data_IF_610490696888
#
_entry.id   IF_610490696888
#
_cell.length_a   1.000
_cell.length_b   1.000
_cell.length_c   1.000
_cell.angle_alpha   90.00
_cell.angle_beta   90.00
_cell.angle_gamma   90.00
#
_symmetry.space_group_name_H-M   'P 1'
#
loop_
_entity.id
_entity.type
_entity.pdbx_description
1 polymer ?
#
# COMPACT_ATOMS: atom_id res chain seq x y z
N UNK A 1 3.34 0.77 11.88
CA UNK A 1 4.31 -0.21 12.15
C UNK A 1 3.66 -0.77 13.82
N UNK A 2 3.77 -0.43 14.54
CA UNK A 2 2.80 -1.18 16.05
C UNK A 2 1.95 -2.37 15.16
N UNK A 3 1.05 -1.66 14.78
CA UNK A 3 -0.08 -2.84 14.00
C UNK A 3 0.70 -4.32 12.96
N UNK A 4 1.61 -4.05 12.35
CA UNK A 4 2.06 -5.09 11.84
C UNK A 4 3.26 -5.74 12.86
N UNK A 5 4.08 -5.13 13.58
CA UNK A 5 4.33 -6.11 15.02
C UNK A 5 3.19 -6.68 15.94
N UNK A 6 2.37 -6.40 16.09
CA UNK A 6 1.25 -6.89 16.68
C UNK A 6 0.55 -8.29 15.74
N UNK A 7 0.62 -7.95 14.97
CA UNK A 7 -0.28 -9.32 13.78
C UNK A 7 1.09 -10.20 13.37
N UNK A 8 2.40 -9.80 13.57
CA UNK A 8 3.46 -10.79 13.29
C UNK A 8 4.13 -11.59 14.84
N UNK A 9 3.85 -10.43 16.13
CA UNK A 9 3.30 -11.09 17.49
C UNK A 9 2.54 -12.41 17.80
N UNK A 10 1.15 -11.70 17.46
CA UNK A 10 -0.28 -12.98 17.61
C UNK A 10 0.32 -13.84 16.52
N UNK A 11 1.09 -13.95 15.42
CA UNK A 11 1.12 -15.49 14.53
C UNK A 11 2.38 -15.85 15.08
N UNK A 12 2.86 -15.40 15.92
CA UNK A 12 3.96 -16.18 16.38
C UNK A 12 3.39 -16.96 17.73
N UNK A 13 2.58 -16.08 18.45
CA UNK A 13 1.96 -16.93 19.50
C UNK A 13 0.88 -18.09 18.81
N UNK A 14 0.48 -17.99 18.04
CA UNK A 14 -0.49 -19.13 17.34
C UNK A 14 0.67 -19.93 17.13
N UNK A 15 1.78 -19.91 16.20
CA UNK A 15 2.52 -20.82 16.19
C UNK A 15 3.25 -21.46 17.39
N UNK A 16 3.47 -21.28 18.68
CA UNK A 16 3.97 -21.15 19.34
C UNK A 16 2.86 -22.22 20.57
N UNK A 17 1.59 -21.80 20.29
CA UNK A 17 0.36 -22.12 21.05
C UNK A 17 0.18 -23.56 20.19
N UNK A 18 0.53 -23.74 19.30
CA UNK A 18 0.87 -24.91 18.16
C UNK A 18 1.75 -25.58 18.19
N UNK A 19 2.91 -25.37 18.26
CA UNK A 19 3.79 -26.03 19.12
C UNK A 19 3.89 -26.65 20.54
N UNK A 20 3.45 -26.47 21.23
CA UNK A 20 3.09 -26.55 22.74
C UNK A 20 1.79 -26.84 23.28
N UNK A 21 0.90 -26.92 22.05
CA UNK A 21 -0.66 -27.82 22.13
C UNK A 21 -1.09 -26.84 23.48
N UNK A 22 -1.02 -25.87 23.58
CA UNK A 22 -1.85 -25.31 24.86
C UNK A 22 -2.17 -23.81 24.19
N UNK A 23 -3.61 -23.29 24.69
CA UNK A 23 -3.74 -21.69 23.96
C UNK A 23 -3.59 -20.77 24.87
N UNK A 24 -2.50 -20.06 24.00
CA UNK A 24 -1.94 -19.10 24.75
C UNK A 24 -2.45 -17.69 24.14
N UNK A 25 -3.76 -17.68 23.72
CA UNK A 25 -4.65 -16.56 23.62
C UNK A 25 -5.31 -16.48 24.68
N UNK A 26 -5.52 -15.24 25.13
CA UNK A 26 -6.38 -14.48 26.32
C UNK A 26 -8.16 -15.11 25.75
N UNK A 27 -8.70 -15.01 26.36
CA UNK A 27 -10.74 -15.55 26.07
C UNK A 27 -11.07 -14.31 25.86
N UNK A 28 -10.58 -13.06 25.73
CA UNK A 28 -10.88 -11.65 25.04
C UNK A 28 -10.69 -11.51 23.51
N UNK A 29 -9.91 -12.29 22.80
CA UNK A 29 -9.50 -12.20 21.56
C UNK A 29 -9.79 -13.35 20.59
N UNK A 30 -11.48 -13.12 20.83
CA UNK A 30 -12.24 -13.54 20.35
C UNK A 30 -12.43 -14.63 19.14
N UNK A 31 -11.83 -13.80 18.17
CA UNK A 31 -11.35 -14.84 16.61
C UNK A 31 -10.67 -15.50 16.74
N UNK A 32 -8.85 -15.75 17.49
CA UNK A 32 -8.01 -16.60 17.38
C UNK A 32 -7.86 -17.98 18.56
N UNK A 33 -8.84 -17.25 19.79
CA UNK A 33 -9.04 -17.92 20.73
C UNK A 33 -10.01 -19.08 20.29
N UNK A 34 -11.21 -18.71 19.38
CA UNK A 34 -12.25 -19.58 18.79
C UNK A 34 -11.40 -20.54 17.96
N UNK A 35 -10.24 -19.88 16.48
CA UNK A 35 -9.73 -20.85 15.46
C UNK A 35 -9.03 -21.85 16.64
N UNK A 36 -7.87 -21.50 17.57
CA UNK A 36 -7.10 -22.55 17.82
C UNK A 36 -8.07 -23.78 19.06
N UNK A 37 -9.16 -23.46 19.09
CA UNK A 37 -9.99 -24.35 20.06
C UNK A 37 -10.53 -25.42 19.10
N UNK A 38 -11.06 -24.77 17.34
CA UNK A 38 -12.21 -25.42 16.71
C UNK A 38 -10.51 -26.35 16.00
N UNK A 39 -9.18 -25.81 15.79
CA UNK A 39 -7.89 -26.98 15.49
C UNK A 39 -7.32 -27.27 16.49
N UNK A 40 -7.33 -27.91 17.85
CA UNK A 40 -7.27 -28.70 18.89
C UNK A 40 -8.50 -29.63 18.67
N UNK A 41 -9.88 -29.08 18.92
CA UNK A 41 -10.93 -30.28 18.60
C UNK A 41 -10.90 -31.06 17.12
N UNK A 42 -10.37 -30.70 15.89
CA UNK A 42 -9.91 -31.52 15.30
C UNK A 42 -8.86 -32.35 15.25
N UNK A 43 -7.85 -31.66 16.26
CA UNK A 43 -6.70 -33.02 16.13
C UNK A 43 -7.43 -34.25 17.27
N UNK A 44 -8.03 -33.77 18.19
CA UNK A 44 -8.40 -34.64 18.53
C UNK A 44 -9.70 -35.73 17.83
N UNK A 45 -10.30 -35.54 17.57
CA UNK A 45 -11.09 -36.14 16.65
C UNK A 45 -10.58 -37.12 15.65
N UNK A 46 -8.73 -36.72 14.76
CA UNK A 46 -8.18 -37.30 14.24
C UNK A 46 -7.26 -38.21 15.07
N UNK A 47 -6.66 -37.70 16.00
CA UNK A 47 -6.18 -38.68 17.04
C UNK A 47 -7.56 -40.19 17.64
N UNK A 48 -8.83 -39.43 18.01
CA UNK A 48 -9.47 -40.82 18.08
C UNK A 48 -9.62 -41.27 17.35
N UNK A 49 -10.08 -41.11 15.69
CA UNK A 49 -10.23 -42.21 14.86
C UNK A 49 -8.85 -42.87 14.38
N UNK A 50 -7.61 -42.21 14.39
CA UNK A 50 -6.54 -43.20 14.80
C UNK A 50 -6.47 -44.43 15.47
N UNK A 51 -7.01 -43.98 17.27
CA UNK A 51 -6.90 -44.55 18.23
C UNK A 51 -7.97 -45.82 17.83
N UNK A 52 -8.90 -45.40 17.37
CA UNK A 52 -10.27 -46.36 16.84
C UNK A 52 -9.71 -47.43 15.71
N UNK A 53 -8.47 -46.89 14.47
CA UNK A 53 -8.35 -47.97 13.33
C UNK A 53 -6.88 -48.74 14.02
N UNK A 54 -6.08 -48.46 14.81
CA UNK A 54 -5.23 -49.20 15.70
C UNK A 54 -5.76 -49.84 16.33
N UNK A 55 -7.10 -49.99 17.14
CA UNK A 55 -7.53 -50.68 18.10
C UNK A 55 -7.94 -52.00 17.23
N UNK A 56 -8.66 -51.29 16.07
CA UNK A 56 -9.63 -52.66 14.95
C UNK A 56 -8.25 -53.21 14.08
N UNK A 57 -7.24 -52.69 14.04
CA UNK A 57 -5.82 -53.27 13.96
C UNK A 57 -5.18 -54.04 14.70
N UNK A 58 -4.95 -53.98 15.83
CA UNK A 58 -4.37 -54.75 16.94
C UNK A 58 -5.60 -55.43 17.37
N UNK A 59 -7.21 -55.49 17.35
CA UNK A 59 -7.98 -56.85 17.17
C UNK A 59 -7.88 -57.82 15.73
N UNK A 60 -7.48 -57.64 15.00
CA UNK A 60 -7.16 -57.95 13.40
C UNK A 60 -6.01 -58.76 13.63
N UNK A 61 -4.68 -58.52 14.85
CA UNK A 61 -3.80 -59.22 15.11
C UNK A 61 -3.84 -60.22 15.76
N UNK A 62 -4.71 -60.30 16.97
CA UNK A 62 -4.71 -60.96 18.18
C UNK A 62 -6.05 -62.16 17.50
N UNK A 63 -6.71 -61.58 16.51
CA UNK A 63 -7.30 -62.58 15.48
C UNK A 63 -6.76 -64.09 14.50
N UNK A 64 -5.73 -63.31 14.42
CA UNK A 64 -4.54 -63.71 13.29
C UNK A 64 -3.77 -65.02 14.36
N UNK A 65 -3.45 -64.06 15.15
CA UNK A 65 -2.59 -64.99 16.12
C UNK A 65 -3.34 -66.13 17.02
N UNK A 66 -4.30 -66.01 16.59
CA UNK A 66 -5.13 -66.90 17.87
C UNK A 66 -5.60 -68.15 16.58
N UNK A 67 -5.81 -67.85 15.30
CA UNK A 67 -5.54 -68.44 14.48
C UNK A 67 -4.21 -69.73 13.23
N UNK A 68 -3.33 -68.97 14.21
CA UNK A 68 -1.66 -69.50 14.12
C UNK A 68 -1.72 -70.22 15.50
N UNK A 69 -1.88 -69.95 16.72
CA UNK A 69 -1.85 -70.67 17.61
C UNK A 69 -2.49 -72.32 17.11
N UNK A 70 -4.41 -72.00 16.90
CA UNK A 70 -4.82 -73.10 16.21
C UNK A 70 -3.93 -74.08 15.41
N UNK A 71 -3.36 -73.46 14.32
CA UNK A 71 -2.64 -74.32 13.45
C UNK A 71 -1.40 -75.05 14.24
N UNK A 72 -1.23 -74.27 14.85
CA UNK A 72 0.18 -75.06 15.59
C UNK A 72 -0.51 -76.37 16.45
N UNK A 73 -1.54 -75.87 16.64
CA UNK A 73 -2.19 -77.14 17.87
C UNK A 73 -2.72 -78.21 17.00
N UNK A 74 -3.28 -78.25 15.80
CA UNK A 74 -3.51 -79.02 14.73
C UNK A 74 -2.60 -80.04 14.11
N UNK A 75 -1.05 -79.15 13.78
CA UNK A 75 -0.11 -79.81 13.35
C UNK A 75 0.77 -80.75 14.08
N UNK A 76 0.71 -79.93 15.83
CA UNK A 76 0.99 -80.76 16.81
C UNK A 76 0.28 -81.96 17.12
N UNK A 77 -0.95 -82.40 17.12
CA UNK A 77 -2.17 -83.22 17.32
C UNK A 77 -1.61 -84.36 15.96
N UNK A 78 -1.95 -83.82 14.54
CA UNK A 78 -0.98 -84.70 13.64
C UNK A 78 0.20 -84.88 13.81
N UNK A 79 0.83 -84.62 14.67
CA UNK A 79 3.03 -84.67 14.65
C UNK A 79 2.70 -86.04 15.90
N UNK A 80 1.93 -85.77 16.53
CA UNK A 80 1.23 -86.96 17.70
C UNK A 80 0.89 -88.02 17.27
N UNK A 81 0.13 -87.84 16.56
CA UNK A 81 -0.56 -89.36 15.75
C UNK A 81 0.27 -89.97 15.10
N UNK A 82 1.48 -89.32 13.81
CA UNK A 82 1.91 -89.95 13.14
C UNK A 82 3.24 -90.52 14.09
N UNK A 83 3.79 -90.39 15.22
CA UNK A 83 4.80 -90.40 16.09
C UNK A 83 4.06 -91.71 17.02
N UNK A 84 3.02 -92.21 16.97
CA UNK A 84 1.99 -93.37 17.60
C UNK A 84 2.20 -94.03 16.52
N UNK A 85 1.84 -93.76 15.37
CA UNK A 85 2.01 -94.62 14.11
C UNK A 85 3.38 -95.24 13.71
N UNK A 86 4.65 -94.86 14.01
CA UNK A 86 5.85 -94.87 13.90
C UNK A 86 6.14 -95.83 14.63
N UNK A 87 5.99 -95.67 16.51
CA UNK A 87 5.90 -96.88 17.44
C UNK A 87 5.24 -98.18 16.80
N UNK A 88 3.60 -98.09 16.10
CA UNK A 88 3.40 -99.05 15.54
C UNK A 88 4.31 -99.63 14.28
N UNK A 89 4.49 -99.07 13.62
CA UNK A 89 5.25 -99.75 12.93
C UNK A 89 6.43 -100.55 12.85
N UNK A 90 7.43 -99.96 13.54
CA UNK A 90 8.56 -100.01 14.25
C UNK A 90 8.69 -101.84 14.93
N UNK A 91 7.28 -102.10 15.13
CA UNK A 91 7.36 -103.72 15.75
C UNK A 91 7.24 -104.64 14.40
N UNK A 92 6.89 -103.94 13.25
CA UNK A 92 6.89 -104.35 11.96
C UNK A 92 7.96 -104.61 11.45
N UNK A 93 8.62 -104.78 11.31
CA UNK A 93 10.36 -104.68 10.14
C UNK A 93 10.05 -104.79 8.88
N UNK A 94 10.12 -103.80 7.75
CA UNK A 94 9.95 -104.30 6.32
C UNK A 94 10.43 -103.04 5.81
N UNK A 95 11.23 -103.47 4.38
CA UNK A 95 11.91 -102.56 3.33
C UNK A 95 10.48 -100.93 2.80
N UNK A 96 9.28 -101.69 2.96
CA UNK A 96 8.71 -100.40 2.51
C UNK A 96 9.12 -99.38 3.68
N UNK A 97 9.12 -99.45 4.74
CA UNK A 97 9.76 -97.86 5.41
C UNK A 97 10.47 -97.26 5.17
N UNK A 98 11.63 -97.47 4.26
CA UNK A 98 12.85 -96.58 4.19
C UNK A 98 12.16 -95.79 2.29
N UNK A 99 11.26 -96.77 1.63
CA UNK A 99 10.95 -95.52 0.74
C UNK A 99 10.11 -94.31 0.91
N UNK A 100 9.12 -94.78 2.59
CA UNK A 100 7.85 -93.92 2.86
C UNK A 100 8.95 -92.74 3.83
N UNK A 101 9.83 -93.08 4.29
CA UNK A 101 10.71 -92.48 5.42
C UNK A 101 11.92 -91.36 4.14
N UNK A 102 11.62 -91.59 2.77
CA UNK A 102 12.26 -90.83 1.95
C UNK A 102 11.24 -89.78 1.61
N UNK A 103 10.05 -89.87 0.85
CA UNK A 103 8.60 -89.31 0.95
C UNK A 103 8.81 -88.57 2.45
N UNK A 104 8.62 -89.11 2.65
CA UNK A 104 8.54 -87.76 4.78
C UNK A 104 9.59 -86.71 4.18
N UNK A 105 10.87 -87.27 4.44
CA UNK A 105 11.95 -86.05 4.39
C UNK A 105 11.88 -85.10 3.13
N UNK A 106 11.39 -85.76 2.13
CA UNK A 106 10.92 -84.67 1.55
C UNK A 106 9.64 -83.77 1.74
N UNK A 107 8.72 -84.28 2.38
CA UNK A 107 7.56 -83.34 2.93
C UNK A 107 7.84 -82.72 3.63
N UNK A 108 8.69 -82.60 4.58
CA UNK A 108 9.49 -82.09 6.26
C UNK A 108 10.01 -81.38 5.38
N UNK A 109 11.00 -81.18 4.15
CA UNK A 109 11.94 -79.77 3.78
C UNK A 109 10.76 -79.71 3.03
N UNK A 110 9.83 -79.79 2.16
CA UNK A 110 8.31 -78.97 1.62
C UNK A 110 7.68 -77.95 2.91
N UNK A 111 7.26 -79.05 3.86
CA UNK A 111 6.61 -77.82 4.92
C UNK A 111 7.73 -76.60 5.42
N UNK A 112 8.98 -77.10 6.00
CA UNK A 112 10.15 -75.75 6.11
C UNK A 112 10.33 -74.70 5.34
N UNK A 113 10.44 -74.96 4.05
CA UNK A 113 10.57 -74.48 2.90
C UNK A 113 9.42 -73.50 2.76
N UNK A 114 8.09 -73.51 3.08
CA UNK A 114 6.67 -73.26 3.17
C UNK A 114 6.77 -72.42 4.41
N UNK A 115 7.15 -73.16 5.53
CA UNK A 115 7.41 -71.82 6.74
C UNK A 115 7.90 -71.16 6.38
N UNK A 116 9.24 -70.89 5.59
CA UNK A 116 10.38 -70.04 5.44
C UNK A 116 10.46 -68.79 4.43
N UNK A 117 9.16 -69.82 4.00
CA UNK A 117 8.67 -68.20 2.58
C UNK A 117 7.45 -67.36 3.59
N UNK A 118 6.47 -68.28 4.09
CA UNK A 118 5.55 -67.56 5.28
C UNK A 118 6.28 -66.24 6.39
N UNK A 119 7.36 -67.05 6.49
CA UNK A 119 8.50 -66.04 7.54
C UNK A 119 9.42 -65.23 6.88
N UNK A 120 9.26 -65.37 5.59
CA UNK A 120 9.79 -64.05 4.68
C UNK A 120 8.76 -62.91 4.18
N UNK A 121 7.37 -63.43 4.93
CA UNK A 121 6.42 -62.51 4.58
C UNK A 121 6.57 -61.04 5.86
N UNK A 122 7.74 -60.41 5.85
CA UNK A 122 7.72 -59.87 7.31
C UNK A 122 7.25 -58.34 6.39
N UNK A 123 5.85 -58.31 5.98
CA UNK A 123 5.07 -56.97 5.96
C UNK A 123 4.84 -56.46 6.73
N UNK A 124 5.22 -56.67 8.33
CA UNK A 124 4.96 -55.98 8.99
C UNK A 124 5.58 -54.65 9.61
N UNK A 125 6.95 -54.37 9.46
CA UNK A 125 8.00 -53.30 9.65
C UNK A 125 8.10 -51.97 8.41
N UNK A 126 7.56 -52.68 7.15
CA UNK A 126 7.63 -51.73 6.01
C UNK A 126 5.62 -51.40 5.95
N UNK A 127 4.80 -52.09 6.28
CA UNK A 127 3.89 -51.61 6.22
C UNK A 127 3.25 -50.37 7.38
N UNK A 128 4.14 -50.56 8.69
CA UNK A 128 4.26 -49.94 9.74
C UNK A 128 5.03 -47.94 9.29
N UNK A 129 6.16 -48.55 8.49
CA UNK A 129 7.22 -47.34 8.20
C UNK A 129 6.51 -46.58 6.61
N UNK A 130 5.76 -47.31 5.55
CA UNK A 130 4.72 -46.92 5.10
C UNK A 130 3.69 -46.29 5.59
N UNK A 131 3.40 -46.23 7.09
CA UNK A 131 1.62 -45.96 7.11
C UNK A 131 2.38 -44.70 8.28
N UNK A 132 3.26 -45.17 8.61
CA UNK A 132 3.73 -43.43 9.70
C UNK A 132 4.35 -42.37 8.54
N UNK A 133 5.19 -43.02 7.33
CA UNK A 133 5.57 -42.03 6.01
C UNK A 133 4.26 -40.94 5.44
N UNK A 134 3.67 -42.18 5.25
CA UNK A 134 2.13 -41.58 4.80
C UNK A 134 1.12 -40.51 5.76
N UNK A 135 1.14 -40.59 7.00
CA UNK A 135 0.37 -39.98 8.39
C UNK A 135 1.48 -38.50 8.12
N UNK A 136 3.06 -38.62 8.21
CA UNK A 136 2.99 -37.59 8.54
C UNK A 136 3.39 -36.61 7.37
N UNK A 137 3.39 -37.39 5.91
CA UNK A 137 3.21 -36.74 4.58
C UNK A 137 1.45 -35.85 4.27
N UNK A 138 0.50 -36.54 5.45
CA UNK A 138 -0.77 -35.82 4.86
C UNK A 138 -0.56 -34.98 6.11
N UNK A 139 0.04 -34.83 6.91
CA UNK A 139 0.21 -33.81 7.88
C UNK A 139 0.97 -32.57 7.82
N UNK A 140 1.90 -32.89 6.75
CA UNK A 140 2.74 -32.50 6.76
C UNK A 140 1.93 -31.00 5.15
N UNK A 141 1.44 -32.23 4.65
CA UNK A 141 0.69 -31.28 2.93
C UNK A 141 -0.60 -30.37 4.26
N UNK A 142 -1.24 -30.94 4.80
CA UNK A 142 -2.25 -30.27 5.44
C UNK A 142 -1.63 -28.87 6.48
N UNK A 143 -0.51 -29.11 7.11
CA UNK A 143 0.48 -27.70 7.72
C UNK A 143 1.20 -26.86 6.60
N UNK A 144 1.28 -27.75 5.57
CA UNK A 144 1.57 -26.58 4.14
C UNK A 144 0.32 -26.02 3.53
N UNK A 145 -0.43 -26.51 3.13
CA UNK A 145 -2.12 -25.69 2.54
C UNK A 145 -2.63 -24.94 3.84
N UNK A 146 -2.40 -24.94 4.82
CA UNK A 146 -3.00 -23.42 5.96
C UNK A 146 -1.86 -22.96 6.53
N UNK A 147 -0.50 -23.33 5.82
CA UNK A 147 0.36 -21.68 5.60
C UNK A 147 0.11 -20.93 4.77
N UNK A 148 0.20 -21.39 3.47
CA UNK A 148 -0.34 -21.24 2.35
C UNK A 148 -1.56 -20.52 2.44
N UNK A 149 -2.48 -20.89 2.76
CA UNK A 149 -3.72 -20.26 2.86
C UNK A 149 -3.77 -18.87 4.27
N UNK A 150 -2.79 -18.98 4.99
CA UNK A 150 -2.52 -18.04 6.04
C UNK A 150 -1.63 -16.55 5.37
N UNK A 151 -0.89 -17.26 4.68
CA UNK A 151 0.25 -16.33 3.99
C UNK A 151 -0.81 -15.63 3.02
N UNK A 152 -1.51 -16.01 2.43
CA UNK A 152 -2.38 -15.35 0.87
C UNK A 152 -3.17 -14.27 2.48
N UNK A 153 -3.86 -14.64 3.63
CA UNK A 153 -5.06 -14.30 4.23
C UNK A 153 -3.88 -12.47 4.74
N UNK A 154 -2.71 -12.72 4.84
CA UNK A 154 -1.53 -11.82 5.81
C UNK A 154 -1.68 -11.10 4.64
N UNK A 155 -1.14 -11.32 3.29
CA UNK A 155 -1.12 -10.63 2.01
C UNK A 155 -2.02 -9.36 2.00
N UNK A 156 -3.65 -10.34 1.74
CA UNK A 156 -4.46 -9.54 1.61
C UNK A 156 -4.93 -8.48 2.63
N UNK A 157 -4.62 -8.25 3.95
CA UNK A 157 -4.30 -7.64 5.06
C UNK A 157 -3.37 -6.41 5.25
N UNK A 158 -1.82 -6.68 4.43
CA UNK A 158 -1.38 -5.90 4.46
C UNK A 158 -1.27 -5.27 3.24
N UNK A 159 -2.49 -5.38 1.92
CA UNK A 159 -2.53 -4.48 1.06
C UNK A 159 -3.65 -3.77 1.54
N UNK A 160 -4.35 -4.14 2.44
CA UNK A 160 -5.66 -3.79 3.06
C UNK A 160 -5.65 -2.40 4.39
N UNK A 161 -4.20 -2.60 4.80
CA UNK A 161 -3.48 -1.46 5.36
C UNK A 161 -2.86 -0.77 4.74
N UNK A 162 -2.43 -0.76 3.63
CA UNK A 162 -1.83 0.31 2.84
C UNK A 162 -2.78 1.29 2.25
N UNK A 163 -3.81 1.10 1.72
CA UNK A 163 -5.15 1.53 1.23
C UNK A 163 -5.39 2.57 2.18
N UNK A 164 -5.49 2.24 3.64
CA UNK A 164 -6.57 2.79 4.59
C UNK A 164 -5.02 3.63 4.77
N UNK A 165 -4.28 3.51 4.79
CA UNK A 165 -3.08 4.48 5.16
C UNK A 165 -2.55 5.87 4.11
N UNK A 166 -2.68 5.17 3.36
CA UNK A 166 -3.17 6.03 1.75
C UNK A 166 -4.23 6.95 1.89
N UNK A 167 -5.51 6.59 2.22
CA UNK A 167 -6.73 7.31 1.92
C UNK A 167 -6.32 8.18 3.60
N UNK A 168 -5.80 7.93 4.74
CA UNK A 168 -5.40 8.72 6.05
C UNK A 168 -4.39 9.75 5.52
N UNK A 169 -3.22 9.67 4.74
CA UNK A 169 -2.91 10.70 4.29
C UNK A 169 -3.85 11.34 3.12
N UNK A 170 -4.36 10.88 2.33
CA UNK A 170 -5.12 12.05 1.46
C UNK A 170 -6.76 13.41 2.57
N UNK A 171 -6.88 12.44 3.36
CA UNK A 171 -8.14 13.30 4.42
C UNK A 171 -6.61 14.12 5.34
N UNK A 172 -5.93 13.95 6.09
CA UNK A 172 -5.10 14.90 6.42
C UNK A 172 -4.65 15.64 5.53
N UNK A 173 -4.58 15.61 4.40
CA UNK A 173 -4.11 16.63 3.11
C UNK A 173 -5.30 17.68 3.11
N UNK A 174 -6.28 16.95 3.00
CA UNK A 174 -7.50 17.59 3.02
C UNK A 174 -7.92 18.66 4.19
N UNK A 175 -7.94 18.34 5.23
CA UNK A 175 -7.67 19.07 6.80
C UNK A 175 -6.97 20.14 6.43
N UNK A 176 -5.59 19.66 6.15
CA UNK A 176 -4.80 21.10 6.24
C UNK A 176 -4.96 22.15 5.37
N UNK A 177 -5.70 21.78 3.96
CA UNK A 177 -6.08 22.84 3.14
C UNK A 177 -7.60 23.05 3.39
N UNK A 178 -8.44 22.74 4.46
CA UNK A 178 -9.58 23.54 5.04
C UNK A 178 -8.98 24.87 5.75
N UNK A 179 -7.73 24.81 6.26
CA UNK A 179 -7.15 25.99 6.69
C UNK A 179 -6.67 26.74 5.77
N UNK A 180 -6.96 28.30 5.64
CA UNK A 180 -6.26 28.53 4.27
C UNK A 180 -5.65 30.19 5.10
N UNK A 181 -4.13 29.72 4.57
CA UNK A 181 -3.21 30.91 5.78
C UNK A 181 -2.61 31.62 4.32
N UNK A 182 -2.11 32.86 4.90
CA UNK A 182 -1.54 33.69 3.85
C UNK A 182 -0.13 33.72 4.11
N UNK A 183 0.29 33.19 2.55
CA UNK A 183 1.92 32.89 2.44
C UNK A 183 2.73 34.28 2.86
N UNK A 184 2.32 35.42 2.96
CA UNK A 184 2.83 36.61 2.74
C UNK A 184 1.95 37.53 3.49
N UNK A 185 3.34 38.24 4.17
CA UNK A 185 2.67 39.66 4.93
C UNK A 185 1.56 40.30 4.21
N UNK A 186 1.07 40.90 5.16
CA UNK A 186 0.27 41.98 3.89
C UNK A 186 -0.99 42.45 5.19
N UNK A 187 -1.46 43.13 4.19
CA UNK A 187 -2.84 43.91 4.25
C UNK A 187 -3.82 43.05 3.92
N UNK A 188 -5.04 42.63 4.87
CA UNK A 188 -6.23 41.45 3.92
C UNK A 188 -7.29 42.80 3.32
N UNK A 189 -7.46 42.37 1.82
CA UNK A 189 -8.61 43.14 0.87
C UNK A 189 -9.95 42.13 0.90
N UNK A 190 -10.75 42.38 2.09
CA UNK A 190 -12.46 41.25 1.84
C UNK A 190 -12.82 41.73 0.35
N UNK A 191 -13.02 40.67 -0.51
CA UNK A 191 -13.46 40.85 -1.90
C UNK A 191 -14.84 40.29 -2.15
N UNK A 192 -15.09 39.39 -1.29
CA UNK A 192 -16.82 38.82 -1.16
C UNK A 192 -17.38 38.78 0.61
N UNK A 193 -18.14 39.09 1.03
CA UNK A 193 -18.25 38.99 2.39
C UNK A 193 -18.92 37.83 2.63
N UNK A 194 -18.55 37.15 3.71
CA UNK A 194 -18.51 36.09 3.83
C UNK A 194 -19.32 35.80 5.84
N UNK A 195 -20.33 34.43 5.82
CA UNK A 195 -20.77 34.75 6.51
C UNK A 195 -20.31 32.86 7.47
N UNK A 196 -20.30 33.20 8.57
CA UNK A 196 -20.00 32.11 9.73
C UNK A 196 -21.05 30.26 9.07
N UNK A 197 -20.64 29.45 8.95
CA UNK A 197 -21.54 28.36 8.18
C UNK A 197 -22.45 28.51 6.17
N UNK A 198 -21.35 29.15 5.99
CA UNK A 198 -21.94 29.28 4.51
C UNK A 198 -20.51 28.68 3.59
N UNK A 199 -21.21 28.22 2.79
CA UNK A 199 -21.09 26.73 1.64
C UNK A 199 -19.95 27.39 0.61
N UNK A 200 -18.65 27.84 0.53
CA UNK A 200 -17.63 28.18 -0.20
C UNK A 200 -17.07 27.10 -1.33
N UNK A 201 -17.43 27.82 -2.74
CA UNK A 201 -17.41 26.72 -3.63
C UNK A 201 -15.61 26.73 -4.02
N UNK A 202 -14.95 25.38 -4.50
CA UNK A 202 -13.65 25.63 -4.77
C UNK A 202 -13.36 26.75 -5.57
N UNK A 203 -12.27 27.65 -5.66
CA UNK A 203 -11.92 28.86 -6.61
C UNK A 203 -12.33 29.97 -6.36
N UNK A 204 -13.66 30.19 -5.45
CA UNK A 204 -13.95 31.28 -5.16
C UNK A 204 -13.01 31.85 -4.32
N UNK A 205 -12.48 33.22 -5.20
CA UNK A 205 -11.71 34.21 -4.51
C UNK A 205 -13.06 35.13 -3.11
N UNK A 206 -12.19 34.84 -1.84
CA UNK A 206 -12.79 35.65 -0.93
C UNK A 206 -11.89 37.12 -0.22
N UNK A 207 -10.66 36.29 -0.40
CA UNK A 207 -9.55 37.85 0.03
C UNK A 207 -8.59 37.67 -0.82
N UNK A 208 -7.75 38.76 -0.66
CA UNK A 208 -6.54 39.37 -1.18
C UNK A 208 -5.57 40.08 -0.51
N UNK A 209 -4.45 39.62 0.04
CA UNK A 209 -3.76 39.86 0.40
C UNK A 209 -2.70 41.34 -0.26
N UNK A 210 -2.56 42.32 0.18
CA UNK A 210 -1.99 42.94 0.01
C UNK A 210 -0.72 43.58 0.65
N UNK A 211 0.93 42.92 -0.24
CA UNK A 211 2.09 43.08 0.63
C UNK A 211 2.47 44.32 1.46
N UNK A 212 2.92 43.91 2.32
CA UNK A 212 3.25 45.65 2.88
C UNK A 212 4.72 45.96 2.22
N UNK A 213 5.70 45.34 2.02
CA UNK A 213 7.19 45.45 1.72
C UNK A 213 6.83 46.26 0.42
N UNK A 214 5.89 45.83 -0.58
CA UNK A 214 6.09 46.29 -1.94
C UNK A 214 6.06 47.73 -2.47
N UNK A 215 7.57 48.37 -1.82
CA UNK A 215 8.24 49.81 -2.33
C UNK A 215 7.42 50.11 -3.51
N UNK A 216 7.33 49.80 -4.57
CA UNK A 216 6.85 49.62 -5.86
C UNK A 216 5.70 49.10 -5.99
N UNK A 217 4.81 50.66 -6.73
CA UNK A 217 2.96 49.61 -7.05
C UNK A 217 3.37 49.76 -8.68
N UNK A 218 2.88 48.46 -9.30
CA UNK A 218 2.63 48.24 -10.52
C UNK A 218 0.86 49.20 -11.09
N UNK A 219 1.80 50.01 -12.54
CA UNK A 219 0.69 50.54 -12.98
C UNK A 219 0.17 50.13 -14.31
N UNK A 220 -0.91 49.65 -14.26
CA UNK A 220 -1.47 48.84 -15.88
C UNK A 220 -1.98 50.02 -16.48
N UNK A 221 -1.05 49.97 -17.85
CA UNK A 221 -1.29 51.39 -18.83
C UNK A 221 -2.37 50.59 -20.10
N UNK A 222 -3.67 51.29 -20.66
CA UNK A 222 -3.93 50.62 -21.69
C UNK A 222 -3.38 51.15 -22.93
N UNK A 223 -2.67 51.02 -23.45
CA UNK A 223 -2.19 51.79 -24.89
C UNK A 223 -2.58 51.63 -26.03
N UNK A 224 -3.21 52.31 -26.85
CA UNK A 224 -3.54 52.20 -28.35
C UNK A 224 -2.71 51.51 -29.38
N UNK A 225 -3.52 50.90 -30.32
CA UNK A 225 -2.77 50.02 -31.15
C UNK A 225 -1.51 50.56 -32.13
N UNK A 226 -1.85 52.15 -32.14
CA UNK A 226 -1.39 53.12 -32.93
C UNK A 226 0.34 54.06 -32.38
N UNK A 227 -0.06 53.38 -30.91
CA UNK A 227 1.16 54.27 -30.67
C UNK A 227 2.06 53.13 -29.50
N UNK A 228 2.21 52.36 -29.80
CA UNK A 228 2.59 50.99 -29.19
C UNK A 228 3.92 50.64 -30.02
N UNK A 229 4.14 50.54 -31.50
CA UNK A 229 5.25 50.74 -31.61
C UNK A 229 5.91 51.63 -31.34
N UNK A 230 5.77 52.78 -30.72
CA UNK A 230 7.30 53.50 -29.78
C UNK A 230 7.07 53.19 -28.71
N UNK A 231 7.09 52.54 -27.87
CA UNK A 231 6.87 52.02 -26.68
C UNK A 231 7.65 50.88 -26.47
N UNK A 232 8.64 50.79 -25.69
CA UNK A 232 9.71 50.05 -25.23
C UNK A 232 10.17 49.19 -23.59
N UNK A 233 10.19 48.35 -23.63
CA UNK A 233 10.48 48.29 -22.11
C UNK A 233 11.78 48.73 -21.73
N UNK A 234 11.76 49.60 -20.63
CA UNK A 234 12.98 50.58 -19.68
C UNK A 234 12.60 51.63 -20.30
N UNK A 235 11.64 51.83 -20.95
CA UNK A 235 11.19 54.16 -20.97
C UNK A 235 11.15 54.59 -20.01
N UNK A 236 11.66 55.62 -19.78
CA UNK A 236 10.78 56.62 -18.69
C UNK A 236 9.55 56.96 -18.38
N UNK A 237 8.73 57.08 -17.88
CA UNK A 237 7.23 57.18 -17.98
C UNK A 237 7.39 58.27 -16.55
N UNK A 238 6.18 59.60 -16.86
CA UNK A 238 5.69 60.17 -16.03
C UNK A 238 4.05 60.26 -15.80
N UNK A 239 4.19 60.20 -14.93
CA UNK A 239 2.82 59.58 -13.76
C UNK A 239 1.87 60.82 -13.58
N UNK A 240 0.49 61.37 -13.52
CA UNK A 240 -0.20 62.22 -13.50
C UNK A 240 -1.63 61.43 -12.94
N UNK A 241 -1.77 61.58 -11.52
CA UNK A 241 -2.52 60.85 -11.14
C UNK A 241 -3.72 61.54 -10.72
N UNK A 242 -4.80 61.21 -11.06
CA UNK A 242 -6.13 62.07 -10.96
C UNK A 242 -6.59 62.65 -9.59
N UNK A 243 -5.87 61.57 -8.22
CA UNK A 243 -6.22 61.49 -7.16
C UNK A 243 -5.55 62.89 -6.16
N UNK A 244 -4.23 62.58 -7.12
CA UNK A 244 -2.95 63.66 -6.89
C UNK A 244 -2.81 64.98 -7.91
N UNK A 245 -3.26 66.12 -8.11
CA UNK A 245 -3.29 66.66 -9.17
C UNK A 245 -1.84 67.07 -9.20
N UNK A 246 -0.82 67.11 -10.32
CA UNK A 246 0.39 67.04 -10.91
C UNK A 246 0.68 68.93 -10.48
N UNK A 247 -0.05 69.78 -10.48
CA UNK A 247 -0.28 70.79 -10.07
C UNK A 247 0.69 71.05 -9.02
N UNK A 248 0.48 70.32 -7.90
CA UNK A 248 -0.02 70.51 -6.37
C UNK A 248 1.27 69.99 -6.39
N UNK A 249 1.01 68.30 -6.02
CA UNK A 249 2.03 67.26 -6.21
C UNK A 249 3.22 66.95 -6.68
N UNK A 250 3.32 67.80 -8.07
CA UNK A 250 4.43 67.44 -8.76
C UNK A 250 3.97 65.99 -9.64
N UNK A 251 5.24 65.95 -10.34
CA UNK A 251 5.17 64.34 -11.45
C UNK A 251 5.84 63.25 -10.61
N UNK A 252 5.34 62.10 -10.96
CA UNK A 252 5.92 61.14 -10.32
C UNK A 252 6.53 60.07 -11.81
N UNK A 253 7.51 60.06 -11.25
CA UNK A 253 8.84 59.12 -12.82
C UNK A 253 8.58 57.70 -12.48
N UNK A 254 8.58 56.88 -13.57
CA UNK A 254 8.42 55.49 -13.32
C UNK A 254 9.28 54.99 -14.64
N UNK A 255 9.20 53.37 -15.13
CA UNK A 255 9.83 52.73 -16.13
C UNK A 255 8.86 51.71 -16.57
N UNK A 256 8.43 51.39 -17.99
CA UNK A 256 8.27 50.10 -18.21
C UNK A 256 8.87 49.15 -18.06
N UNK A 257 8.04 48.09 -17.28
CA UNK A 257 8.93 46.67 -17.62
C UNK A 257 8.10 45.95 -18.21
N UNK A 258 6.93 45.64 -18.73
CA UNK A 258 6.21 44.82 -19.56
C UNK A 258 5.71 45.46 -19.96
N UNK A 259 5.48 44.76 -21.55
CA UNK A 259 4.39 45.01 -22.66
C UNK A 259 4.03 43.53 -23.04
N UNK A 260 2.92 43.43 -22.87
CA UNK A 260 2.12 42.29 -23.76
C UNK A 260 1.79 41.87 -24.62
N UNK A 261 2.31 41.18 -25.05
CA UNK A 261 2.52 40.17 -26.64
C UNK A 261 1.12 40.20 -27.83
N UNK A 262 -0.16 40.40 -26.98
CA UNK A 262 -1.22 40.60 -28.07
C UNK A 262 -1.86 41.23 -27.03
N UNK A 263 -2.57 42.11 -27.82
CA UNK A 263 -3.95 42.85 -27.56
C UNK A 263 -5.06 42.27 -27.05
N UNK A 264 -5.66 43.20 -26.23
CA UNK A 264 -7.06 42.81 -25.64
C UNK A 264 -8.12 43.57 -26.21
N UNK A 265 -8.99 43.17 -26.83
CA UNK A 265 -10.22 43.31 -27.40
C UNK A 265 -11.58 43.78 -26.25
N UNK A 266 -12.06 45.22 -26.60
CA UNK A 266 -13.29 45.28 -25.52
C UNK A 266 -13.91 44.82 -26.12
N UNK A 267 -14.98 43.67 -25.16
CA UNK A 267 -16.31 43.12 -26.20
C UNK A 267 -17.31 44.25 -26.20
N UNK A 268 -17.25 45.33 -25.36
CA UNK A 268 -18.23 46.44 -25.40
C UNK A 268 -18.41 47.55 -26.29
N UNK A 269 -16.69 48.10 -26.62
CA UNK A 269 -16.63 49.35 -27.43
C UNK A 269 -16.05 48.75 -29.18
N UNK A 270 -15.49 47.27 -28.72
CA UNK A 270 -14.67 47.17 -30.13
C UNK A 270 -13.65 47.63 -30.26
N UNK A 271 -12.90 47.84 -28.97
CA UNK A 271 -11.73 48.97 -29.35
C UNK A 271 -10.57 48.00 -29.19
N UNK A 272 -9.41 47.88 -29.16
CA UNK A 272 -8.09 47.14 -29.11
C UNK A 272 -7.13 47.46 -28.65
N UNK A 273 -6.38 47.29 -27.56
CA UNK A 273 -5.82 48.19 -26.61
C UNK A 273 -4.22 46.79 -26.14
N UNK A 274 -3.38 47.25 -26.00
CA UNK A 274 -2.22 46.59 -25.79
C UNK A 274 -1.75 46.89 -24.14
N UNK A 275 -1.63 45.88 -23.24
CA UNK A 275 -1.65 46.48 -21.71
C UNK A 275 -0.19 46.43 -21.58
N UNK A 276 0.10 47.34 -20.99
CA UNK A 276 1.62 47.67 -20.61
C UNK A 276 1.84 47.71 -18.90
N UNK A 277 2.82 47.12 -18.61
CA UNK A 277 3.13 47.11 -16.88
C UNK A 277 4.00 48.59 -16.82
N UNK A 278 4.16 48.79 -15.78
CA UNK A 278 5.21 49.78 -15.59
C UNK A 278 5.17 50.28 -13.88
N UNK A 279 6.06 50.55 -13.75
CA UNK A 279 6.69 50.47 -12.18
C UNK A 279 6.46 52.06 -11.57
N UNK A 280 5.83 52.56 -10.67
CA UNK A 280 6.39 53.32 -9.42
C UNK A 280 6.53 53.53 -8.12
N UNK A 281 7.39 54.29 -7.97
CA UNK A 281 8.26 53.74 -6.76
C UNK A 281 6.77 55.08 -5.68
N UNK A 282 6.39 53.94 -4.73
CA UNK A 282 5.80 54.34 -3.21
C UNK A 282 6.32 55.43 -2.61
N UNK A 283 6.58 56.32 -3.15
CA UNK A 283 7.45 57.78 -2.29
C UNK A 283 5.88 58.51 -1.85
N UNK A 284 5.75 59.08 -0.07
CA UNK A 284 5.10 60.14 -0.13
C UNK A 284 5.32 61.67 -0.90
N UNK A 285 4.02 62.11 -1.13
CA UNK A 285 4.33 63.44 -2.02
C UNK A 285 4.15 64.27 -0.99
N UNK A 286 4.41 65.30 -1.61
CA UNK A 286 3.67 66.74 -0.58
C UNK A 286 3.45 68.16 -1.79
N UNK A 287 2.28 68.61 -0.58
CA UNK A 287 2.00 69.93 -1.79
C UNK A 287 2.80 70.77 -1.73
N UNK A 288 2.33 72.00 -2.10
CA UNK A 288 3.12 73.18 -1.92
C UNK A 288 3.10 74.12 -0.70
N UNK A 289 1.35 73.27 0.14
CA UNK A 289 1.47 73.39 1.18
C UNK A 289 2.04 72.61 2.29
N UNK A 290 2.32 71.80 2.25
CA UNK A 290 3.33 70.98 3.06
C UNK A 290 2.27 69.49 3.37
N UNK A 291 0.93 68.95 2.94
CA UNK A 291 0.20 68.30 3.25
C UNK A 291 0.76 66.74 2.41
N UNK A 292 1.06 65.77 2.63
CA UNK A 292 1.06 64.70 2.57
C UNK A 292 0.28 64.29 1.60
N UNK A 293 0.34 63.41 0.48
CA UNK A 293 -0.17 62.65 -0.40
C UNK A 293 0.53 61.44 -0.53
N UNK A 294 -0.38 60.08 -0.38
CA UNK A 294 0.20 58.63 -0.30
C UNK A 294 -1.06 58.00 -1.67
N UNK A 295 0.24 57.46 -2.56
CA UNK A 295 -0.37 56.82 -3.45
C UNK A 295 -1.19 55.54 -2.82
N UNK A 296 -2.72 55.10 -3.45
CA UNK A 296 -3.22 54.02 -3.33
C UNK A 296 -3.55 53.48 -4.42
N UNK A 297 -3.69 51.75 -4.17
CA UNK A 297 -4.65 51.16 -5.03
C UNK A 297 -5.68 51.56 -5.65
N UNK A 298 -5.80 51.26 -6.72
CA UNK A 298 -7.05 51.51 -7.28
C UNK A 298 -7.37 53.11 -8.26
N UNK A 299 -6.00 54.11 -7.55
CA UNK A 299 -5.92 55.75 -8.77
C UNK A 299 -5.75 54.91 -9.94
N UNK A 300 -6.64 56.35 -10.52
CA UNK A 300 -6.37 55.86 -11.85
C UNK A 300 -5.47 57.65 -12.08
N UNK A 301 -4.85 56.78 -13.29
CA UNK A 301 -3.43 58.18 -13.77
C UNK A 301 -3.49 57.98 -15.36
N UNK A 302 -2.96 58.86 -15.77
CA UNK A 302 -2.56 59.59 -17.12
C UNK A 302 -0.95 59.30 -17.53
N UNK A 303 -0.47 58.68 -17.87
CA UNK A 303 1.12 58.36 -18.58
C UNK A 303 1.57 58.57 -19.94
N UNK A 304 2.39 59.51 -19.64
CA UNK A 304 3.28 60.25 -20.71
C UNK A 304 4.90 59.46 -20.86
N UNK A 305 4.49 58.73 -21.95
CA UNK A 305 6.07 57.56 -22.17
C UNK A 305 7.12 58.63 -22.94
N UNK A 306 7.98 58.87 -22.46
CA UNK A 306 9.28 59.84 -22.73
C UNK A 306 9.84 58.85 -24.54
N UNK A 307 9.19 58.79 -25.24
CA UNK A 307 9.82 57.84 -26.47
C UNK A 307 10.69 58.74 -27.17
N UNK A 308 11.40 60.13 -26.99
CA UNK A 308 12.76 60.32 -28.02
C UNK A 308 13.27 61.58 -27.12
N UNK A 309 14.44 61.46 -26.67
CA UNK A 309 15.24 62.77 -26.37
C UNK A 309 15.72 63.41 -27.26
N UNK A 310 15.88 64.49 -27.30
CA UNK A 310 16.82 65.58 -27.82
C UNK A 310 17.14 66.80 -27.18
N UNK A 311 18.27 67.01 -27.84
CA UNK A 311 18.57 68.53 -27.30
C UNK A 311 17.97 69.63 -27.95
N UNK A 312 18.36 70.24 -26.68
CA UNK A 312 17.66 71.91 -27.21
C UNK A 312 17.29 72.44 -28.88
N UNK A 313 19.02 72.36 -28.97
CA UNK A 313 20.05 72.80 -30.21
C UNK A 313 19.42 72.44 -31.43
N UNK A 314 19.63 70.80 -30.99
CA UNK A 314 18.71 70.06 -32.70
C UNK A 314 17.19 70.13 -32.84
N UNK A 315 16.17 70.48 -31.93
CA UNK A 315 14.98 70.95 -32.12
C UNK A 315 14.44 72.28 -32.69
N UNK A 316 15.30 73.45 -31.91
CA UNK A 316 15.32 74.63 -32.37
C UNK A 316 15.87 74.60 -34.25
N UNK A 317 16.72 73.63 -34.56
CA UNK A 317 17.45 73.59 -35.82
C UNK A 317 16.60 72.70 -36.96
N UNK A 318 16.17 71.81 -36.18
CA UNK A 318 14.36 71.13 -37.18
C UNK A 318 13.33 72.16 -37.35
N UNK A 319 13.54 72.98 -36.38
CA UNK A 319 12.16 73.96 -36.48
C UNK A 319 12.70 75.05 -36.91
N UNK A 320 13.55 75.72 -37.62
CA UNK A 320 14.33 76.71 -38.36
C UNK A 320 14.58 76.24 -40.17
N UNK A 321 13.99 75.00 -39.89
CA UNK A 321 14.51 74.39 -41.53
C UNK A 321 16.32 74.42 -41.53
N UNK A 322 16.91 73.76 -40.12
CA UNK A 322 18.98 74.54 -40.82
C UNK A 322 18.66 72.94 -41.57
N UNK A 323 18.46 71.83 -41.45
CA UNK A 323 18.61 70.54 -41.92
C UNK A 323 18.57 70.04 -43.14
N UNK A 324 19.84 70.00 -44.26
CA UNK A 324 19.68 68.97 -45.30
C UNK A 324 19.12 68.02 -44.54
#
# INVERSE_FOLDING_TARGET
MFSKLLAESKLNTLRESVDDNENKFSEDDDEYYSKFNEYRSNINELQNNIEVQKKAVSDLSDKKSSIVDNYDNEVNIIKKAIESAYNDISKYGNKSALDIKTKLDETLKSINNFKSELAKCKLTPELDNINKELATNEITKYKIDTLVGLDSITKDNEIKIDELKTNIGTLQFTIDKSTVKAMIDGTVNVKADITEGELLQSGQEILAIIPKDDSQFKVKLYVSNKDISGINIGQKIKYHFDALPYKEYGELDGEITDIATDAIIDQKTGSSYYLVESEVKNEPLFSYKGEMGELKLGMTCEAQVITKQKKILYYVFEKINLKN
#
